data_IF_250849593914
#
_entry.id   IF_250849593914
#
_cell.length_a   1.000
_cell.length_b   1.000
_cell.length_c   1.000
_cell.angle_alpha   90.00
_cell.angle_beta   90.00
_cell.angle_gamma   90.00
#
_symmetry.space_group_name_H-M   'P 1'
#
loop_
_entity.id
_entity.type
_entity.pdbx_description
1 polymer ?
#
# COMPACT_ATOMS: atom_id res chain seq x y z
N UNK A 1 -3.63 33.93 -16.84
CA UNK A 1 -3.71 32.14 -17.38
C UNK A 1 -5.48 32.27 -17.66
N UNK A 2 -6.04 31.37 -18.35
CA UNK A 2 -7.20 30.64 -18.67
C UNK A 2 -7.87 30.13 -17.62
N UNK A 3 -9.11 29.79 -17.32
CA UNK A 3 -9.84 29.28 -16.14
C UNK A 3 -9.23 27.78 -16.46
N UNK A 4 -9.06 27.44 -17.68
CA UNK A 4 -8.92 25.87 -17.87
C UNK A 4 -7.25 25.77 -17.46
N UNK A 5 -6.18 26.78 -17.83
CA UNK A 5 -5.18 26.35 -17.17
C UNK A 5 -4.97 26.44 -16.12
N UNK A 6 -5.77 27.30 -14.99
CA UNK A 6 -5.72 26.92 -13.68
C UNK A 6 -6.17 25.66 -13.01
N UNK A 7 -7.16 25.33 -13.56
CA UNK A 7 -8.14 24.10 -13.54
C UNK A 7 -7.00 23.16 -13.34
N UNK A 8 -6.10 23.11 -14.63
CA UNK A 8 -4.72 22.14 -15.15
C UNK A 8 -3.94 21.90 -13.78
N UNK A 9 -3.50 23.09 -13.55
CA UNK A 9 -2.83 23.00 -12.56
C UNK A 9 -3.07 23.01 -11.33
N UNK A 10 -4.01 23.24 -10.77
CA UNK A 10 -5.52 23.04 -9.09
C UNK A 10 -5.30 21.28 -9.60
N UNK A 11 -5.68 20.57 -10.63
CA UNK A 11 -5.63 19.15 -10.88
C UNK A 11 -4.33 18.65 -10.47
N UNK A 12 -2.90 19.03 -10.97
CA UNK A 12 -1.35 18.81 -10.75
C UNK A 12 -0.78 18.92 -9.28
N UNK A 13 -1.52 19.90 -9.18
CA UNK A 13 -1.22 20.39 -7.58
C UNK A 13 -2.11 19.22 -6.32
N UNK A 14 -3.03 18.90 -6.86
CA UNK A 14 -4.08 17.90 -6.14
C UNK A 14 -3.55 16.59 -6.26
N UNK A 15 -2.81 16.33 -7.38
CA UNK A 15 -2.23 14.88 -7.35
C UNK A 15 -0.64 15.06 -6.72
N UNK A 16 -0.26 15.90 -6.66
CA UNK A 16 1.14 15.85 -6.04
C UNK A 16 1.18 15.95 -4.49
N UNK A 17 -0.30 16.77 -4.12
CA UNK A 17 -0.42 17.28 -2.55
C UNK A 17 -1.33 15.39 -2.58
N UNK A 18 -1.82 14.73 -2.61
CA UNK A 18 -2.39 13.38 -2.45
C UNK A 18 -0.73 12.45 -2.37
N UNK A 19 -0.36 13.06 -3.12
CA UNK A 19 0.73 11.83 -2.78
C UNK A 19 1.39 11.95 -1.76
N UNK A 20 1.37 13.15 -1.27
CA UNK A 20 2.52 14.14 -0.31
C UNK A 20 1.68 13.63 1.05
N UNK A 21 0.22 13.82 1.35
CA UNK A 21 -0.64 12.92 2.08
C UNK A 21 -0.44 11.37 2.30
N UNK A 22 -0.37 11.18 1.25
CA UNK A 22 -0.12 9.37 1.04
C UNK A 22 0.85 8.64 2.09
N UNK A 23 2.18 9.52 1.85
CA UNK A 23 4.01 9.17 2.70
C UNK A 23 3.56 9.32 4.03
N UNK A 24 2.85 10.81 4.31
CA UNK A 24 2.86 11.32 5.75
C UNK A 24 2.02 10.25 6.15
N UNK A 25 0.55 9.87 5.72
CA UNK A 25 -0.65 9.49 6.61
C UNK A 25 0.22 7.97 7.11
N UNK A 26 0.58 7.38 5.54
CA UNK A 26 1.53 5.86 5.79
C UNK A 26 2.51 5.50 6.77
N UNK A 27 3.60 6.66 6.73
CA UNK A 27 4.58 6.91 7.96
C UNK A 27 4.39 7.18 9.14
N UNK A 28 3.12 8.25 9.68
CA UNK A 28 3.33 8.82 11.21
C UNK A 28 2.19 8.22 11.28
N UNK A 29 0.79 7.71 10.60
CA UNK A 29 -0.50 7.34 11.59
C UNK A 29 -0.53 5.83 11.20
N UNK A 30 -0.12 4.98 9.89
CA UNK A 30 -0.28 3.85 9.98
C UNK A 30 0.85 2.96 10.16
N UNK A 31 2.03 3.50 9.97
CA UNK A 31 3.09 2.45 10.56
C UNK A 31 3.39 3.49 11.90
N UNK A 32 3.26 4.68 12.38
CA UNK A 32 3.92 5.34 13.34
C UNK A 32 2.64 4.93 14.97
N UNK A 33 1.43 5.66 14.57
CA UNK A 33 0.30 5.42 15.37
C UNK A 33 -0.11 3.55 15.37
N UNK A 34 -0.35 3.40 14.17
CA UNK A 34 -0.69 1.65 13.87
C UNK A 34 0.24 0.58 14.41
N UNK A 35 1.45 0.41 14.72
CA UNK A 35 2.52 -0.50 14.95
C UNK A 35 1.72 -0.45 16.68
N UNK A 36 0.88 0.58 17.45
CA UNK A 36 0.17 0.08 18.71
C UNK A 36 -1.43 -0.66 18.37
N UNK A 37 -1.30 -1.88 18.98
CA UNK A 37 -2.42 -2.66 18.51
C UNK A 37 -4.08 -2.43 19.27
N UNK A 38 -3.38 -1.10 20.22
CA UNK A 38 -4.91 -0.36 20.74
C UNK A 38 -5.59 0.79 19.93
N UNK A 39 -4.50 1.00 18.66
CA UNK A 39 -4.84 2.29 17.66
C UNK A 39 -6.06 1.99 16.95
N UNK A 40 -6.58 2.52 16.36
CA UNK A 40 -8.05 2.25 15.79
C UNK A 40 -7.15 2.15 14.30
N UNK A 41 -5.67 2.60 13.97
CA UNK A 41 -5.16 2.44 12.34
C UNK A 41 -4.36 0.88 12.95
N UNK A 42 -4.27 0.16 13.61
CA UNK A 42 -3.88 -1.00 13.93
C UNK A 42 -3.96 -2.40 12.69
N UNK A 43 -5.35 -1.68 12.12
CA UNK A 43 -5.34 -2.63 11.41
C UNK A 43 -4.32 -2.64 10.17
N UNK A 44 -3.87 -1.91 10.13
CA UNK A 44 -2.58 -1.66 8.57
C UNK A 44 -1.53 -2.23 8.89
N UNK A 45 -0.80 -2.53 9.98
CA UNK A 45 0.46 -3.20 10.50
C UNK A 45 0.11 -4.78 11.15
N UNK A 46 -1.18 -4.68 11.84
CA UNK A 46 -1.16 -6.47 12.68
C UNK A 46 -1.84 -7.26 11.91
N UNK A 47 -2.74 -6.42 11.19
CA UNK A 47 -4.09 -7.53 10.06
C UNK A 47 -3.28 -7.28 8.44
N UNK A 48 -3.04 -5.86 8.09
CA UNK A 48 -3.03 -6.27 6.30
C UNK A 48 -1.21 -6.41 6.36
N UNK A 49 -0.42 -5.83 6.99
CA UNK A 49 1.19 -6.32 6.65
C UNK A 49 1.50 -7.42 7.15
N UNK A 50 0.86 -7.85 8.24
CA UNK A 50 1.33 -9.25 8.38
C UNK A 50 0.50 -10.47 7.79
N UNK A 51 -0.64 -9.97 7.18
CA UNK A 51 -1.41 -10.91 6.01
C UNK A 51 -0.23 -11.14 4.63
N UNK A 52 -0.14 -10.10 4.06
CA UNK A 52 0.83 -9.78 2.99
C UNK A 52 2.28 -10.55 3.48
N UNK A 53 3.09 -10.13 4.10
CA UNK A 53 3.95 -11.05 4.27
C UNK A 53 3.88 -12.80 4.53
N UNK A 54 3.25 -12.99 5.31
CA UNK A 54 2.99 -14.23 5.29
C UNK A 54 2.31 -15.01 4.01
N UNK A 55 1.43 -13.95 3.30
CA UNK A 55 0.83 -14.53 2.32
C UNK A 55 1.62 -14.16 0.64
N UNK A 56 2.74 -13.51 0.64
CA UNK A 56 3.79 -13.70 -0.04
C UNK A 56 3.26 -12.42 -1.45
N UNK A 57 2.76 -11.36 -0.42
CA UNK A 57 1.94 -9.70 -0.86
C UNK A 57 0.59 -10.38 -1.34
N UNK A 58 0.01 -11.38 -0.69
CA UNK A 58 -1.22 -11.39 -0.53
C UNK A 58 -2.29 -11.03 0.77
N UNK A 59 -3.45 -9.96 0.07
CA UNK A 59 -3.75 -10.03 1.41
C UNK A 59 -5.32 -10.53 1.00
N UNK A 60 -6.11 -11.34 1.98
CA UNK A 60 -7.31 -11.99 1.61
C UNK A 60 -8.23 -11.27 1.68
N UNK A 61 -8.51 -10.20 2.47
CA UNK A 61 -9.28 -9.24 2.67
C UNK A 61 -9.56 -8.13 1.90
N UNK A 62 -8.89 -8.29 0.79
CA UNK A 62 -9.14 -7.31 -0.96
C UNK A 62 -10.35 -8.66 -1.21
N UNK A 63 -10.43 -9.68 -1.37
CA UNK A 63 -11.39 -10.58 -1.68
C UNK A 63 -12.68 -10.40 -0.95
N UNK A 64 -13.04 -9.62 -0.44
CA UNK A 64 -14.32 -9.27 0.82
C UNK A 64 -14.74 -8.34 0.12
N UNK A 65 -16.04 -7.82 0.76
CA UNK A 65 -17.04 -6.45 0.37
C UNK A 65 -16.21 -5.48 1.12
N UNK A 66 -16.04 -4.29 0.25
CA UNK A 66 -15.23 -2.84 0.93
C UNK A 66 -16.37 -2.62 2.37
N UNK A 67 -17.13 -3.00 2.96
CA UNK A 67 -18.32 -2.36 3.33
C UNK A 67 -18.16 -3.57 4.70
N UNK A 68 -16.74 -3.41 5.62
CA UNK A 68 -16.52 -4.45 6.98
C UNK A 68 -15.55 -3.44 7.78
N UNK A 69 -15.46 -3.63 8.79
CA UNK A 69 -14.24 -3.44 9.82
C UNK A 69 -13.42 -4.64 10.51
N UNK A 70 -12.86 -4.71 8.69
CA UNK A 70 -11.51 -5.20 8.61
C UNK A 70 -10.82 -4.23 7.66
N UNK A 71 -9.43 -4.75 7.20
CA UNK A 71 -8.27 -3.54 7.10
C UNK A 71 -9.03 -2.98 5.85
N UNK A 72 -9.06 -3.79 4.56
CA UNK A 72 -9.82 -3.10 3.18
C UNK A 72 -11.30 -2.06 3.60
N UNK A 73 -12.12 -2.44 4.85
CA UNK A 73 -12.89 -1.81 4.59
C UNK A 73 -12.74 -0.11 5.54
N UNK A 74 -11.80 -0.28 6.71
CA UNK A 74 -11.07 0.61 7.16
C UNK A 74 -10.39 1.56 6.59
N UNK A 75 -9.90 0.73 5.44
CA UNK A 75 -9.24 1.71 4.45
C UNK A 75 -9.79 2.57 3.31
N UNK A 76 -11.35 1.89 2.89
CA UNK A 76 -11.72 2.76 2.32
C UNK A 76 -12.39 3.51 3.03
N UNK A 77 -13.25 3.67 4.35
CA UNK A 77 -13.69 4.84 5.32
C UNK A 77 -12.73 5.98 5.44
N UNK A 78 -11.16 5.34 5.40
CA UNK A 78 -10.02 6.52 5.73
C UNK A 78 -10.13 7.57 4.08
N UNK A 79 -9.93 6.88 3.08
CA UNK A 79 -9.96 7.25 1.90
C UNK A 79 -11.63 8.17 1.75
N UNK A 80 -12.55 7.37 1.83
CA UNK A 80 -14.03 8.18 2.17
C UNK A 80 -13.81 9.76 2.78
N UNK A 81 -13.46 9.44 3.98
CA UNK A 81 -13.29 10.76 4.71
C UNK A 81 -12.25 11.41 3.94
N UNK A 82 -11.35 11.02 3.72
CA UNK A 82 -9.90 11.84 3.02
C UNK A 82 -10.40 12.46 1.71
N UNK A 83 -11.95 12.36 1.04
CA UNK A 83 -12.43 12.48 -0.28
C UNK A 83 -13.18 14.08 0.22
N UNK A 84 -13.75 13.71 1.38
CA UNK A 84 -14.78 14.67 1.85
C UNK A 84 -13.84 15.97 2.77
N UNK A 85 -13.12 15.74 3.27
CA UNK A 85 -12.41 17.05 4.34
C UNK A 85 -11.60 17.76 3.23
N UNK A 86 -11.40 17.39 2.04
CA UNK A 86 -11.31 18.23 0.51
C UNK A 86 -12.30 18.73 -0.13
N UNK A 87 -13.69 18.41 0.03
CA UNK A 87 -15.01 19.27 -0.48
C UNK A 87 -15.10 20.64 -0.10
N UNK A 88 -14.84 20.89 0.70
CA UNK A 88 -14.59 22.36 0.77
C UNK A 88 -13.97 23.37 -0.42
N UNK A 89 -12.66 22.62 -0.71
CA UNK A 89 -11.99 23.40 -1.50
C UNK A 89 -12.62 23.78 -2.92
N UNK A 90 -13.64 23.12 -3.20
CA UNK A 90 -14.36 22.97 -4.45
C UNK A 90 -14.35 24.41 -5.22
N UNK A 91 -14.90 25.31 -4.32
CA UNK A 91 -15.44 26.37 -4.54
C UNK A 91 -14.18 27.35 -5.29
N UNK A 92 -13.30 27.26 -4.43
CA UNK A 92 -11.78 27.66 -5.13
C UNK A 92 -11.30 26.55 -5.78
N UNK A 93 -10.92 26.01 -6.04
CA UNK A 93 -10.09 25.30 -6.54
C UNK A 93 -10.69 23.46 -6.88
N UNK A 94 -11.63 23.77 -8.17
CA UNK A 94 -12.46 22.41 -7.95
C UNK A 94 -11.34 21.59 -8.81
N UNK A 95 -10.39 21.32 -9.86
CA UNK A 95 -8.95 20.97 -10.43
C UNK A 95 -8.57 20.25 -9.36
N UNK A 96 -7.91 21.01 -8.23
CA UNK A 96 -7.11 20.51 -7.18
C UNK A 96 -8.29 19.39 -6.55
N UNK A 97 -9.66 19.76 -5.95
CA UNK A 97 -10.38 18.66 -5.42
C UNK A 97 -10.11 17.25 -6.25
N UNK A 98 -10.43 17.55 -7.62
CA UNK A 98 -10.43 16.64 -8.72
C UNK A 98 -8.89 15.96 -8.81
N UNK A 99 -8.18 16.74 -8.67
CA UNK A 99 -6.81 15.84 -8.80
C UNK A 99 -6.80 14.72 -7.29
N UNK A 100 -6.94 15.61 -6.20
CA UNK A 100 -6.96 14.60 -4.99
C UNK A 100 -8.13 13.47 -5.22
N UNK A 101 -9.69 13.72 -5.86
CA UNK A 101 -10.43 12.41 -5.74
C UNK A 101 -9.79 11.72 -7.04
N UNK A 102 -9.40 12.02 -8.06
CA UNK A 102 -8.33 10.96 -9.08
C UNK A 102 -6.87 10.16 -8.25
N UNK A 103 -6.86 10.73 -7.38
CA UNK A 103 -5.48 10.11 -6.41
C UNK A 103 -6.02 9.09 -5.41
N UNK A 104 -7.21 9.37 -4.78
CA UNK A 104 -8.26 8.41 -3.91
C UNK A 104 -8.42 7.63 -5.24
N UNK A 105 -8.53 7.23 -5.81
CA UNK A 105 -9.28 6.05 -6.70
C UNK A 105 -8.27 5.35 -7.43
N UNK A 106 -7.30 6.00 -7.47
CA UNK A 106 -6.00 5.13 -8.17
C UNK A 106 -5.22 4.40 -7.26
N UNK A 107 -5.16 4.91 -6.23
CA UNK A 107 -4.69 4.16 -4.79
C UNK A 107 -5.34 3.64 -4.32
N UNK A 108 -7.00 2.91 -4.30
CA UNK A 108 -7.45 2.42 -4.00
C UNK A 108 -7.52 0.76 -4.76
N UNK A 109 -7.23 1.24 -5.93
CA UNK A 109 -7.32 0.55 -7.10
C UNK A 109 -5.86 -0.36 -7.02
N UNK A 110 -4.59 0.64 -7.21
CA UNK A 110 -3.86 0.13 -7.69
C UNK A 110 -2.96 -0.83 -5.88
N UNK A 111 -3.35 -0.56 -4.97
CA UNK A 111 -3.50 -0.88 -3.93
C UNK A 111 -3.72 -2.46 -3.75
N UNK A 112 -5.23 -2.45 -4.38
CA UNK A 112 -6.15 -3.39 -4.28
C UNK A 112 -5.70 -4.21 -4.95
N UNK A 113 -5.52 -4.23 -5.96
CA UNK A 113 -4.45 -5.02 -7.59
C UNK A 113 -3.43 -5.31 -6.71
N UNK A 114 -2.37 -4.64 -6.18
CA UNK A 114 -1.37 -5.31 -5.44
C UNK A 114 -1.13 -6.21 -4.53
N UNK A 115 -2.01 -6.73 -4.23
CA UNK A 115 -2.29 -7.64 -2.99
C UNK A 115 -3.38 -8.48 -3.64
N UNK A 116 -4.02 -8.50 -5.34
CA UNK A 116 -4.84 -9.74 -5.57
C UNK A 116 -3.66 -10.37 -6.55
N UNK A 117 -2.80 -9.78 -6.92
CA UNK A 117 -1.50 -10.19 -8.01
C UNK A 117 -0.34 -9.31 -7.71
N UNK A 118 0.37 -9.86 -7.23
CA UNK A 118 1.54 -9.86 -6.77
C UNK A 118 3.22 -9.87 -7.74
N UNK A 119 2.68 -10.51 -8.74
CA UNK A 119 3.89 -10.38 -10.22
C UNK A 119 3.07 -9.23 -10.91
N UNK A 120 2.00 -8.81 -10.70
CA UNK A 120 1.57 -6.75 -11.26
C UNK A 120 2.48 -6.06 -9.97
N UNK A 121 2.25 -6.55 -9.04
CA UNK A 121 2.87 -5.52 -7.95
C UNK A 121 4.16 -5.05 -8.20
N UNK A 122 5.00 -6.48 -8.05
CA UNK A 122 6.30 -6.25 -8.54
C UNK A 122 6.66 -5.72 -9.54
N UNK A 123 6.57 -6.06 -10.72
CA UNK A 123 6.62 -5.37 -11.86
C UNK A 123 6.17 -3.77 -12.01
N UNK A 124 5.16 -3.77 -11.91
CA UNK A 124 4.76 -2.07 -12.08
C UNK A 124 4.46 -0.95 -10.98
N UNK A 125 4.91 -1.59 -9.34
CA UNK A 125 4.50 -1.08 -8.68
C UNK A 125 5.77 -1.22 -7.24
N UNK A 126 6.78 -1.53 -7.88
CA UNK A 126 8.10 -2.46 -6.91
C UNK A 126 8.60 -1.70 -5.50
N UNK A 127 8.13 0.11 -5.65
CA UNK A 127 8.14 0.23 -4.20
C UNK A 127 7.08 -0.08 -3.44
N UNK A 128 5.78 -0.95 -3.91
CA UNK A 128 4.85 -0.64 -2.57
C UNK A 128 4.74 -2.66 -2.64
N UNK A 129 5.67 -2.62 -3.29
CA UNK A 129 6.19 -4.45 -3.18
C UNK A 129 7.03 -4.42 -1.86
N UNK A 130 8.11 -3.73 -2.64
CA UNK A 130 9.37 -3.57 -1.61
C UNK A 130 8.65 -3.40 -0.03
N UNK A 131 8.54 -2.49 0.46
CA UNK A 131 6.92 -1.78 1.45
C UNK A 131 6.49 -3.16 2.18
N UNK A 132 6.23 -4.14 1.57
CA UNK A 132 5.82 -5.29 1.78
C UNK A 132 6.61 -6.14 2.29
N UNK A 133 7.84 -6.49 1.13
CA UNK A 133 8.32 -7.78 1.23
C UNK A 133 9.98 -7.59 1.70
N UNK A 134 10.26 -6.58 1.33
CA UNK A 134 11.86 -5.70 2.19
C UNK A 134 11.90 -5.96 3.42
N UNK A 135 13.29 -6.33 3.99
CA UNK A 135 13.44 -6.64 5.31
C UNK A 135 13.39 -4.97 5.90
N UNK A 136 13.54 -3.89 5.31
CA UNK A 136 13.19 -2.65 6.05
C UNK A 136 11.23 -2.35 5.97
N UNK A 137 10.71 -2.53 6.65
CA UNK A 137 9.06 -2.17 6.59
C UNK A 137 8.82 -0.81 7.16
N UNK A 138 10.07 0.13 7.18
CA UNK A 138 10.11 1.52 7.41
C UNK A 138 10.22 2.24 6.63
N UNK A 139 10.54 2.30 5.38
CA UNK A 139 10.74 2.96 3.99
C UNK A 139 9.50 2.74 3.01
N UNK A 140 9.65 3.56 1.67
CA UNK A 140 8.87 2.97 0.76
C UNK A 140 7.26 3.27 1.18
N UNK A 141 6.88 4.25 1.47
CA UNK A 141 5.46 4.61 2.39
C UNK A 141 4.33 5.38 1.11
N UNK A 142 5.06 5.15 -0.29
CA UNK A 142 4.16 5.71 -0.95
C UNK A 142 3.49 4.17 -1.70
N UNK A 143 1.95 4.13 -2.26
CA UNK A 143 1.84 3.32 -3.21
C UNK A 143 1.45 3.81 -4.30
N UNK A 144 0.70 4.92 -4.98
CA UNK A 144 0.58 5.42 -5.85
C UNK A 144 1.42 6.01 -7.06
N UNK A 145 2.53 6.51 -6.27
CA UNK A 145 3.88 7.19 -7.32
C UNK A 145 4.99 7.13 -6.12
N UNK A 146 6.30 6.62 -6.44
CA UNK A 146 6.88 6.91 -5.34
C UNK A 146 7.66 8.34 -5.03
N UNK A 147 6.42 9.35 -5.19
CA UNK A 147 7.49 10.99 -5.81
C UNK A 147 7.80 11.33 -4.47
N UNK A 148 7.06 11.17 -3.38
CA UNK A 148 7.25 11.82 -1.96
C UNK A 148 8.66 10.81 -1.37
N UNK A 149 8.52 9.21 -1.46
CA UNK A 149 9.48 8.68 -1.48
C UNK A 149 10.98 9.28 -1.70
N UNK A 150 11.05 9.32 -3.12
CA UNK A 150 12.68 10.14 -3.87
C UNK A 150 12.97 11.24 -3.10
N UNK A 151 11.56 11.97 -3.11
CA UNK A 151 11.88 13.70 -2.21
C UNK A 151 12.39 13.95 -0.96
N UNK A 152 11.90 12.81 0.04
CA UNK A 152 12.06 12.23 1.38
C UNK A 152 13.22 10.99 1.42
N UNK A 153 13.75 10.98 0.74
CA UNK A 153 14.93 10.16 0.77
C UNK A 153 14.47 8.35 1.54
N UNK A 154 13.32 8.33 1.59
CA UNK A 154 12.26 6.88 2.01
C UNK A 154 12.66 5.36 1.37
N UNK A 155 12.72 5.61 -0.19
CA UNK A 155 13.05 5.26 -1.27
C UNK A 155 14.06 4.20 -1.17
N UNK A 156 13.78 2.78 -0.79
CA UNK A 156 14.58 1.60 -0.64
C UNK A 156 14.62 0.25 -1.61
N UNK A 157 14.93 -0.06 -2.69
CA UNK A 157 14.88 -1.12 -3.54
C UNK A 157 15.12 -2.33 -2.89
N UNK A 158 13.98 -3.13 -3.13
CA UNK A 158 14.07 -4.90 -2.88
C UNK A 158 13.74 -5.99 -4.10
N UNK A 159 13.01 -5.38 -4.68
CA UNK A 159 12.43 -6.26 -6.10
C UNK A 159 13.47 -6.17 -7.37
N UNK A 160 14.04 -7.32 -7.49
CA UNK A 160 15.17 -7.45 -8.51
C UNK A 160 16.17 -7.88 -7.73
N UNK A 161 16.54 -7.43 -6.73
CA UNK A 161 17.78 -7.17 -5.81
C UNK A 161 18.05 -8.94 -5.85
N UNK A 162 19.70 -9.25 -5.46
CA UNK A 162 20.22 -10.38 -5.11
C UNK A 162 19.71 -10.78 -3.88
N UNK A 163 19.43 -9.85 -3.15
CA UNK A 163 18.59 -9.80 -1.43
C UNK A 163 17.07 -10.69 -1.86
N UNK A 164 16.11 -10.27 -2.20
CA UNK A 164 14.84 -10.72 -3.18
C UNK A 164 15.12 -12.12 -3.82
N UNK A 165 16.34 -12.13 -4.35
CA UNK A 165 16.39 -13.62 -4.97
C UNK A 165 16.68 -14.93 -3.86
N UNK A 166 17.74 -14.10 -2.96
CA UNK A 166 17.84 -15.23 -1.52
C UNK A 166 16.92 -15.38 -0.62
N UNK A 167 16.17 -14.66 -0.19
CA UNK A 167 15.13 -14.55 0.41
C UNK A 167 14.20 -15.76 -0.11
N UNK A 168 13.45 -15.64 -1.73
CA UNK A 168 12.97 -16.55 -2.44
C UNK A 168 13.20 -18.08 -1.95
N UNK A 169 15.08 -17.95 -2.14
CA UNK A 169 15.49 -19.44 -2.16
C UNK A 169 15.48 -19.85 -0.45
N UNK A 170 15.51 -18.98 0.34
CA UNK A 170 15.20 -19.52 1.63
C UNK A 170 13.83 -19.75 1.80
N UNK A 171 13.17 -19.25 1.04
CA UNK A 171 11.08 -19.96 1.71
C UNK A 171 10.66 -20.87 0.48
N UNK A 172 11.28 -21.06 0.08
CA UNK A 172 11.20 -22.38 -0.76
C UNK A 172 11.87 -23.77 -0.64
N UNK A 173 13.42 -23.47 0.16
CA UNK A 173 13.80 -24.27 0.65
C UNK A 173 12.72 -25.06 2.10
N UNK A 174 12.49 -23.89 2.91
CA UNK A 174 11.98 -23.99 3.78
C UNK A 174 10.19 -25.20 3.48
N UNK A 175 9.62 -24.66 2.81
CA UNK A 175 8.27 -25.09 2.31
C UNK A 175 8.58 -26.31 1.64
N UNK A 176 9.84 -26.41 0.77
CA UNK A 176 9.99 -28.25 0.72
C UNK A 176 10.36 -29.09 1.61
N UNK A 177 10.75 -28.46 2.90
CA UNK A 177 11.52 -29.21 3.87
C UNK A 177 10.12 -29.74 4.89
N UNK A 178 8.90 -28.42 5.18
CA UNK A 178 8.11 -29.13 5.34
C UNK A 178 7.12 -29.92 5.01
N UNK A 179 7.06 -29.84 3.67
CA UNK A 179 6.02 -30.94 2.70
C UNK A 179 6.47 -32.35 2.77
N UNK A 180 7.90 -32.04 2.65
CA UNK A 180 8.95 -33.88 3.07
C UNK A 180 8.33 -33.93 4.64
N UNK A 181 8.72 -33.65 5.65
CA UNK A 181 8.45 -33.70 6.85
C UNK A 181 6.82 -34.12 7.28
N UNK A 182 5.97 -33.33 6.18
CA UNK A 182 4.50 -33.97 6.12
C UNK A 182 3.83 -35.28 5.34
N UNK A 183 4.94 -35.24 4.62
CA UNK A 183 4.60 -36.29 3.63
C UNK A 183 5.45 -37.91 4.18
N UNK A 184 6.51 -37.71 5.18
CA UNK A 184 6.94 -38.54 5.93
C UNK A 184 6.17 -38.96 7.41
N UNK A 185 5.38 -38.12 8.24
CA UNK A 185 4.89 -38.28 8.95
C UNK A 185 3.25 -38.87 8.23
N UNK A 186 2.60 -38.85 7.21
CA UNK A 186 1.25 -39.18 6.48
C UNK A 186 2.06 -41.00 6.35
N UNK A 187 3.38 -41.27 5.97
CA UNK A 187 3.47 -42.06 5.60
C UNK A 187 3.70 -43.30 7.14
N UNK A 188 4.11 -42.76 8.27
CA UNK A 188 3.98 -43.25 9.07
C UNK A 188 3.07 -43.91 10.19
N UNK A 189 1.94 -43.35 10.18
CA UNK A 189 0.74 -43.23 11.18
C UNK A 189 -0.78 -43.94 9.78
#
# INVERSE_FOLDING_TARGET
MTRAVLGLVGFVLGLMSANAWEWFIHKHVLHGIGKNRRSWWSFHFHEHHRASRQHQMIDADYARPMFGLHAQGKEALGLLASAVIHLPLWPISPGYVLGVWASILLYYHRHRRSHEDPGWAREHLPWHYDHHMGPDQDCNWCVTFPWFDHLMGTRVPYAGTEREAADERRRLTRQRRAEAAAASAARAG
#
